data_IF_846641620174
#
_entry.id   IF_846641620174
#
_cell.length_a   1.000
_cell.length_b   1.000
_cell.length_c   1.000
_cell.angle_alpha   90.00
_cell.angle_beta   90.00
_cell.angle_gamma   90.00
#
_symmetry.space_group_name_H-M   'P 1'
#
loop_
_entity.id
_entity.type
_entity.pdbx_description
1 polymer ?
#
# COMPACT_ATOMS: atom_id res chain seq x y z
N UNK A 1 11.78 -1.86 -8.76
CA UNK A 1 11.04 -2.84 -9.76
C UNK A 1 9.65 -2.34 -10.24
N UNK A 2 8.77 -1.76 -9.49
CA UNK A 2 7.66 -1.13 -10.06
C UNK A 2 7.81 -0.11 -11.24
N UNK A 3 8.96 0.81 -10.69
CA UNK A 3 9.41 1.94 -11.55
C UNK A 3 9.69 1.29 -12.95
N UNK A 4 10.47 -0.09 -13.24
CA UNK A 4 11.21 -0.11 -14.81
C UNK A 4 10.15 -0.77 -15.41
N UNK A 5 9.33 -1.57 -14.74
CA UNK A 5 8.19 -2.39 -15.24
C UNK A 5 7.17 -1.51 -16.06
N UNK A 6 6.79 -0.27 -15.03
CA UNK A 6 5.74 0.30 -15.55
C UNK A 6 6.44 1.56 -16.75
N UNK A 7 8.07 1.65 -17.18
CA UNK A 7 8.46 2.28 -18.13
C UNK A 7 8.16 1.24 -18.96
N UNK A 8 8.42 0.46 -18.81
CA UNK A 8 8.73 -0.66 -20.08
C UNK A 8 7.29 -1.16 -20.67
N UNK A 9 6.51 -1.21 -20.22
CA UNK A 9 5.73 -1.55 -20.40
C UNK A 9 4.00 -0.79 -20.67
N UNK A 10 4.06 0.55 -20.46
CA UNK A 10 3.30 1.87 -21.12
C UNK A 10 3.04 1.45 -22.49
N UNK A 11 4.09 0.96 -23.06
CA UNK A 11 3.57 1.42 -24.53
C UNK A 11 2.61 0.10 -25.22
N UNK A 12 2.52 -0.55 -24.38
CA UNK A 12 1.43 -1.95 -24.34
C UNK A 12 0.41 -2.05 -23.57
N UNK A 13 0.33 -0.91 -23.16
CA UNK A 13 -1.40 0.03 -22.23
C UNK A 13 -1.62 -0.62 -21.22
N UNK A 14 -0.63 -1.26 -20.12
CA UNK A 14 -0.20 -2.04 -19.04
C UNK A 14 0.45 -1.07 -17.96
N UNK A 15 -0.76 -0.86 -16.84
CA UNK A 15 -0.67 0.43 -15.29
C UNK A 15 0.38 -0.86 -14.49
N UNK A 16 1.45 -0.50 -13.45
CA UNK A 16 2.07 -0.06 -13.17
C UNK A 16 2.20 0.01 -11.76
N UNK A 17 1.83 -0.42 -10.78
CA UNK A 17 1.33 0.65 -9.73
C UNK A 17 2.16 -0.48 -8.36
N UNK A 18 2.34 0.25 -7.14
CA UNK A 18 3.05 -0.04 -6.44
C UNK A 18 2.32 0.62 -5.07
N UNK A 19 1.96 -0.37 -3.56
CA UNK A 19 1.08 -0.25 -2.80
C UNK A 19 2.32 -0.73 -1.45
N UNK A 20 2.67 0.26 -0.55
CA UNK A 20 3.54 -0.44 0.73
C UNK A 20 2.77 -0.10 1.68
N UNK A 21 1.45 -1.36 2.21
CA UNK A 21 0.68 -0.58 3.03
C UNK A 21 1.52 -0.94 4.71
N UNK A 22 1.26 0.11 5.77
CA UNK A 22 1.58 -0.15 7.20
C UNK A 22 1.34 -1.17 7.96
N UNK A 23 1.09 -1.09 9.27
CA UNK A 23 1.28 -2.17 10.16
C UNK A 23 -0.13 -2.92 9.93
N UNK A 24 -0.59 -3.95 9.51
CA UNK A 24 -2.18 -4.53 8.79
C UNK A 24 -2.19 -5.53 9.39
N UNK A 25 -3.81 -5.68 10.10
CA UNK A 25 -4.16 -6.86 10.98
C UNK A 25 -4.13 -8.80 10.05
N UNK A 26 -3.49 -9.17 9.80
CA UNK A 26 -3.21 -10.05 9.20
C UNK A 26 -2.79 -11.46 9.90
N UNK A 27 -2.92 -12.49 9.44
CA UNK A 27 -2.67 -14.06 9.74
C UNK A 27 -1.11 -14.06 10.01
N UNK A 28 -0.44 -13.31 9.40
CA UNK A 28 1.39 -13.10 9.54
C UNK A 28 1.70 -12.34 10.66
N UNK A 29 0.75 -11.79 11.09
CA UNK A 29 0.94 -10.20 12.47
C UNK A 29 0.59 -10.67 13.38
N UNK A 30 -0.49 -11.49 13.21
CA UNK A 30 -1.26 -11.96 14.76
C UNK A 30 -0.40 -12.32 15.94
N UNK A 31 0.41 -12.92 15.61
CA UNK A 31 1.59 -13.17 16.99
C UNK A 31 1.88 -11.63 17.47
N UNK A 32 2.17 -11.23 16.59
CA UNK A 32 2.78 -9.55 17.12
C UNK A 32 1.98 -8.62 17.93
N UNK A 33 0.82 -8.98 17.32
CA UNK A 33 -0.36 -7.95 17.46
C UNK A 33 -1.16 -8.63 19.18
N UNK A 34 -0.99 -9.86 19.19
CA UNK A 34 -0.80 -10.67 20.86
C UNK A 34 0.18 -10.04 21.49
N UNK A 35 0.85 -9.29 21.56
CA UNK A 35 2.05 -8.72 22.58
C UNK A 35 1.47 -7.22 22.50
N UNK A 36 0.80 -6.76 24.01
CA UNK A 36 0.29 -5.97 24.16
C UNK A 36 1.71 -4.64 24.42
N UNK A 37 2.91 -5.07 25.05
CA UNK A 37 4.32 -4.06 24.64
C UNK A 37 4.47 -3.92 23.22
N UNK A 38 4.77 -5.05 22.44
CA UNK A 38 4.94 -4.60 21.25
C UNK A 38 4.34 -3.53 20.28
N UNK A 39 2.62 -3.65 20.58
CA UNK A 39 2.20 -2.96 20.17
C UNK A 39 2.04 -1.67 20.53
N UNK A 40 1.82 -1.45 21.86
CA UNK A 40 2.33 -0.19 22.30
C UNK A 40 3.27 0.44 21.85
N UNK A 41 4.87 -0.15 21.59
CA UNK A 41 6.00 0.25 21.41
C UNK A 41 5.54 0.86 19.36
N UNK A 42 4.80 -0.26 18.96
CA UNK A 42 4.90 0.00 17.64
C UNK A 42 3.87 1.03 17.08
N UNK A 43 2.85 1.28 17.75
CA UNK A 43 1.22 2.65 17.80
C UNK A 43 2.14 4.06 18.26
N UNK A 44 3.33 3.62 18.76
CA UNK A 44 3.97 4.89 19.06
C UNK A 44 4.31 5.68 18.38
N UNK A 45 4.59 4.78 17.32
CA UNK A 45 5.72 5.51 15.51
C UNK A 45 4.81 5.43 15.43
N UNK A 46 3.63 5.15 14.92
CA UNK A 46 2.16 4.92 13.67
C UNK A 46 1.93 6.17 13.62
N UNK A 47 1.53 7.39 13.12
CA UNK A 47 0.85 8.44 13.12
C UNK A 47 -0.53 8.58 13.39
N UNK A 48 -1.34 7.23 13.10
CA UNK A 48 -2.77 6.86 13.05
C UNK A 48 -3.11 6.03 14.47
N UNK A 49 -1.81 5.95 14.73
CA UNK A 49 -1.99 4.90 16.46
C UNK A 49 -3.21 3.83 16.35
N UNK A 50 -3.23 3.04 14.93
CA UNK A 50 -3.98 1.99 15.14
C UNK A 50 -3.49 0.95 13.74
N UNK A 51 -3.80 -0.30 14.16
CA UNK A 51 -3.71 -1.41 13.05
C UNK A 51 -4.36 -0.99 11.44
N UNK A 52 -4.11 -1.19 10.00
CA UNK A 52 -4.76 -1.15 9.28
C UNK A 52 -5.71 -2.56 9.06
N UNK A 53 -7.07 -2.22 8.81
CA UNK A 53 -7.78 -3.54 8.51
C UNK A 53 -7.99 -3.30 6.56
N UNK A 54 -8.08 -4.67 6.20
CA UNK A 54 -8.20 -5.03 4.51
C UNK A 54 -9.22 -4.09 4.02
N UNK A 55 -10.44 -3.91 5.03
CA UNK A 55 -11.58 -2.99 4.48
C UNK A 55 -11.82 -1.50 4.50
N UNK A 56 -10.45 -1.36 4.88
CA UNK A 56 -10.07 0.30 4.47
C UNK A 56 -9.24 0.68 3.73
N UNK A 57 -8.74 -0.25 2.45
CA UNK A 57 -8.00 -0.10 1.43
C UNK A 57 -8.08 0.43 0.21
N UNK A 58 -8.78 1.44 0.60
CA UNK A 58 -9.28 2.47 -0.54
C UNK A 58 -8.69 2.72 -1.55
N UNK A 59 -7.11 2.52 -1.15
CA UNK A 59 -5.56 3.10 -1.97
C UNK A 59 -5.85 2.24 -3.55
N UNK A 60 -6.67 0.99 -3.37
CA UNK A 60 -6.68 0.04 -4.67
C UNK A 60 -7.91 0.14 -5.54
N UNK A 61 -9.32 1.21 -5.08
CA UNK A 61 -9.79 1.85 -5.69
C UNK A 61 -9.76 3.01 -6.94
N UNK A 62 -8.38 3.67 -6.20
CA UNK A 62 -7.69 4.65 -7.00
C UNK A 62 -6.64 4.02 -8.18
N UNK A 63 -5.84 3.56 -7.80
CA UNK A 63 -5.01 3.08 -9.01
C UNK A 63 -5.04 2.10 -9.92
N UNK A 64 -7.04 1.52 -10.10
CA UNK A 64 -7.35 0.84 -11.22
C UNK A 64 -7.67 1.97 -12.18
N UNK A 65 -6.82 1.00 -13.19
CA UNK A 65 -6.90 1.92 -15.06
C UNK A 65 -8.24 2.10 -15.43
N UNK A 66 -9.64 2.17 -15.20
CA UNK A 66 -10.68 2.66 -15.33
C UNK A 66 -10.91 3.86 -14.54
N UNK A 67 -10.18 4.30 -13.99
CA UNK A 67 -10.59 5.22 -13.57
C UNK A 67 -9.56 6.82 -13.96
N UNK A 68 -8.01 6.64 -13.83
CA UNK A 68 -7.23 7.16 -14.47
C UNK A 68 -6.24 6.86 -15.35
N UNK A 69 -7.51 6.65 -16.65
CA UNK A 69 -6.56 6.58 -18.52
C UNK A 69 -5.06 7.19 -18.31
N UNK A 70 -4.89 8.31 -17.75
CA UNK A 70 -3.74 9.07 -18.28
C UNK A 70 -2.34 8.89 -16.90
N UNK A 71 -2.80 8.36 -16.13
CA UNK A 71 -1.20 7.93 -14.84
C UNK A 71 -0.88 6.86 -15.39
N UNK A 72 0.48 7.16 -15.46
CA UNK A 72 1.62 6.35 -16.34
C UNK A 72 2.88 7.25 -15.28
N UNK A 73 3.88 5.86 -14.96
CA UNK A 73 4.18 5.73 -13.96
C UNK A 73 4.69 6.51 -12.71
N UNK A 74 5.46 7.76 -12.82
CA UNK A 74 6.35 8.38 -12.51
C UNK A 74 5.51 9.84 -11.66
N UNK A 75 3.67 9.43 -11.21
CA UNK A 75 3.42 11.02 -10.92
C UNK A 75 3.02 10.39 -9.59
N UNK A 76 4.36 10.15 -8.61
CA UNK A 76 4.12 10.49 -7.20
C UNK A 76 5.38 10.77 -6.79
N UNK A 77 5.88 11.89 -6.97
CA UNK A 77 7.24 12.24 -6.92
C UNK A 77 6.96 13.15 -5.22
N UNK A 78 7.02 12.60 -3.79
CA UNK A 78 6.61 12.70 -2.71
C UNK A 78 5.73 12.04 -2.51
#
# INVERSE_FOLDING_TARGET
>A
MTKLFSNEWATKGIQVNGVAPGFMRTLITDGYAADPKYTEYLMSRVPSARWGHPNTWRVLWYILPVRLPTLSPALLWW
#
